data_IF_132056696039
#
_entry.id   IF_132056696039
#
_cell.length_a   1.000
_cell.length_b   1.000
_cell.length_c   1.000
_cell.angle_alpha   90.00
_cell.angle_beta   90.00
_cell.angle_gamma   90.00
#
_symmetry.space_group_name_H-M   'P 1'
#
loop_
_entity.id
_entity.type
_entity.pdbx_description
1 polymer ?
#
# COMPACT_ATOMS: atom_id res chain seq x y z
N UNK A 1 -12.90 10.28 -10.01
CA UNK A 1 -12.89 9.43 -9.99
C UNK A 1 -13.64 8.66 -9.23
N UNK A 2 -14.39 7.63 -9.46
CA UNK A 2 -15.34 7.12 -9.11
C UNK A 2 -14.98 5.99 -8.44
N UNK A 3 -15.43 5.68 -6.99
CA UNK A 3 -14.71 4.46 -5.93
C UNK A 3 -15.30 3.47 -6.77
N UNK A 4 -15.01 2.67 -6.79
CA UNK A 4 -15.20 1.20 -7.25
C UNK A 4 -14.75 0.30 -5.67
N UNK A 5 -15.51 -0.41 -5.07
CA UNK A 5 -14.97 -0.90 -4.08
C UNK A 5 -14.77 -1.89 -4.46
N UNK A 6 -15.02 -3.02 -5.20
CA UNK A 6 -14.22 -4.28 -5.98
C UNK A 6 -13.16 -4.29 -6.27
N UNK A 7 -11.87 -3.04 -6.62
CA UNK A 7 -10.69 -3.37 -6.35
C UNK A 7 -10.14 -3.25 -4.90
N UNK A 8 -11.06 -3.54 -3.82
CA UNK A 8 -10.23 -3.27 -2.50
C UNK A 8 -10.60 -4.59 -1.94
N UNK A 9 -11.48 -4.82 -2.31
CA UNK A 9 -11.95 -6.20 -1.63
C UNK A 9 -11.14 -7.06 -1.20
N UNK A 10 -10.97 -8.55 -0.30
CA UNK A 10 -10.26 -9.55 -0.49
C UNK A 10 -9.01 -9.13 0.63
N UNK A 11 -7.79 -10.18 0.21
CA UNK A 11 -6.49 -10.20 1.28
C UNK A 11 -5.90 -9.12 0.43
N UNK A 12 -5.25 -8.05 1.60
CA UNK A 12 -4.16 -7.45 1.16
C UNK A 12 -2.48 -8.45 2.50
N UNK A 13 -0.97 -8.00 1.76
CA UNK A 13 -0.54 -7.89 2.68
C UNK A 13 0.50 -6.73 3.28
N UNK A 14 1.11 -6.35 3.80
CA UNK A 14 2.38 -5.22 3.77
C UNK A 14 3.62 -5.33 2.95
N UNK A 15 3.95 -4.73 2.57
CA UNK A 15 5.12 -4.64 1.05
C UNK A 15 6.08 -5.05 1.94
N UNK A 16 6.16 -4.57 3.34
CA UNK A 16 7.25 -5.09 4.21
C UNK A 16 7.34 -6.74 4.43
N UNK A 17 6.47 -7.19 3.82
CA UNK A 17 6.83 -8.66 3.46
C UNK A 17 7.61 -9.39 2.63
N UNK A 18 7.55 -8.75 1.47
CA UNK A 18 8.68 -8.75 -0.20
C UNK A 18 9.58 -8.05 0.59
N UNK A 19 9.69 -7.00 1.40
CA UNK A 19 11.43 -6.69 1.85
C UNK A 19 11.71 -7.33 2.66
N UNK A 20 11.05 -8.12 3.35
CA UNK A 20 11.96 -9.03 4.65
C UNK A 20 12.11 -10.17 4.27
N UNK A 21 11.59 -10.98 2.88
CA UNK A 21 11.35 -12.33 2.54
C UNK A 21 12.67 -11.99 1.34
N UNK A 22 13.36 -13.49 2.20
CA UNK A 22 14.74 -13.94 1.43
C UNK A 22 14.84 -15.11 0.47
N UNK A 23 13.96 -15.04 -0.21
CA UNK A 23 13.82 -16.14 -0.98
C UNK A 23 14.62 -15.73 -1.78
N UNK A 24 15.22 -16.96 -2.98
CA UNK A 24 16.81 -15.94 -3.92
C UNK A 24 16.37 -15.83 -4.81
N UNK A 25 15.12 -15.54 -5.32
CA UNK A 25 14.38 -14.80 -6.84
C UNK A 25 13.96 -13.28 -6.35
N UNK A 26 13.38 -13.06 -4.95
CA UNK A 26 13.48 -11.83 -4.36
C UNK A 26 14.18 -10.98 -4.01
N UNK A 27 15.19 -11.95 -3.78
CA UNK A 27 16.79 -11.10 -3.62
C UNK A 27 17.34 -10.61 -4.36
N UNK A 28 16.92 -11.45 -6.08
CA UNK A 28 17.70 -11.34 -7.46
C UNK A 28 17.08 -9.81 -7.79
N UNK A 29 15.51 -9.79 -7.76
CA UNK A 29 14.59 -8.68 -8.09
C UNK A 29 14.90 -7.61 -7.40
N UNK A 30 15.82 -7.77 -6.15
CA UNK A 30 15.98 -6.58 -5.10
C UNK A 30 17.75 -6.19 -5.68
N UNK A 31 18.18 -7.21 -6.04
CA UNK A 31 19.25 -6.82 -6.34
C UNK A 31 19.55 -6.27 -8.11
N UNK A 32 18.58 -6.74 -8.51
CA UNK A 32 18.41 -6.12 -10.25
C UNK A 32 18.12 -4.38 -10.41
N UNK A 33 16.94 -3.99 -9.08
CA UNK A 33 16.32 -3.20 -8.46
C UNK A 33 17.40 -2.25 -8.49
N UNK A 34 18.63 -2.32 -7.73
CA UNK A 34 19.50 -1.62 -6.64
C UNK A 34 20.74 -1.54 -7.92
N UNK A 35 20.67 -2.40 -8.97
CA UNK A 35 21.65 -2.06 -10.09
C UNK A 35 20.71 -0.79 -10.97
N UNK A 36 19.72 -0.61 -11.43
CA UNK A 36 18.70 0.05 -12.40
C UNK A 36 18.50 1.54 -11.08
N UNK A 37 18.83 1.40 -9.99
CA UNK A 37 18.13 2.92 -9.31
C UNK A 37 20.04 3.01 -9.43
N UNK A 38 21.03 2.58 -9.18
CA UNK A 38 22.49 3.15 -8.93
C UNK A 38 23.19 3.38 -10.94
N UNK A 39 21.94 3.15 -11.87
CA UNK A 39 22.41 3.55 -13.39
C UNK A 39 21.80 5.16 -13.64
N UNK A 40 20.93 5.55 -12.40
CA UNK A 40 20.48 7.34 -12.69
C UNK A 40 21.42 8.29 -11.68
N UNK A 41 22.11 9.21 -12.24
CA UNK A 41 23.19 9.92 -11.18
C UNK A 41 22.59 10.29 -9.84
N UNK A 42 20.74 11.33 -10.41
CA UNK A 42 20.57 11.69 -8.98
C UNK A 42 20.60 10.64 -7.95
N UNK A 43 19.44 9.38 -7.93
CA UNK A 43 19.60 8.51 -7.18
C UNK A 43 20.95 8.15 -6.35
N UNK A 44 22.09 7.49 -7.04
CA UNK A 44 23.43 7.45 -7.29
C UNK A 44 23.81 7.96 -5.77
N UNK A 45 24.00 9.22 -5.68
CA UNK A 45 24.02 10.37 -4.83
C UNK A 45 23.10 10.07 -3.26
N UNK A 46 21.89 9.99 -3.69
CA UNK A 46 20.66 10.15 -2.65
C UNK A 46 20.66 8.78 -1.79
N UNK A 47 21.36 7.79 -2.87
CA UNK A 47 21.08 6.49 -1.63
C UNK A 47 22.43 5.68 -0.86
N UNK A 48 22.26 6.26 0.64
CA UNK A 48 22.14 5.45 1.77
C UNK A 48 21.87 4.03 1.66
N UNK A 49 22.63 3.16 0.62
CA UNK A 49 22.71 1.64 0.81
C UNK A 49 21.80 1.30 -0.57
N UNK A 50 21.01 0.38 -0.70
CA UNK A 50 20.20 -0.41 -1.73
C UNK A 50 18.65 -0.11 -1.88
N UNK A 51 18.06 -0.62 -2.89
CA UNK A 51 17.09 -0.33 -3.40
C UNK A 51 15.92 -0.53 -2.25
N UNK A 52 15.92 -2.28 -1.54
CA UNK A 52 15.60 -2.73 -0.54
C UNK A 52 15.33 -1.74 0.94
N UNK A 53 16.52 -0.88 1.37
CA UNK A 53 16.86 -0.42 2.08
C UNK A 53 16.11 0.92 2.20
N UNK A 54 15.74 1.35 0.89
CA UNK A 54 15.15 2.73 0.45
C UNK A 54 13.54 2.53 0.89
N UNK A 55 13.00 1.47 0.17
CA UNK A 55 11.61 0.91 0.43
C UNK A 55 11.50 0.57 2.25
N UNK A 56 12.26 -0.46 2.51
CA UNK A 56 12.26 -0.74 3.93
C UNK A 56 11.71 0.81 4.83
N UNK A 57 12.70 1.98 4.60
CA UNK A 57 12.37 3.11 4.77
C UNK A 57 11.36 3.69 4.82
N UNK A 58 10.42 3.75 3.50
CA UNK A 58 9.30 4.83 2.69
C UNK A 58 8.07 3.98 3.63
N UNK A 59 7.91 2.29 3.07
CA UNK A 59 6.75 1.57 2.83
C UNK A 59 6.81 0.86 4.25
N UNK A 60 7.37 1.11 5.30
CA UNK A 60 7.22 0.48 6.89
C UNK A 60 5.99 1.06 7.45
N UNK A 61 5.42 0.41 8.19
CA UNK A 61 3.75 0.52 8.43
C UNK A 61 4.09 0.79 9.78
N UNK A 62 5.24 0.98 10.27
CA UNK A 62 5.29 1.36 12.27
C UNK A 62 6.63 2.18 12.30
N UNK A 63 6.46 3.19 13.30
CA UNK A 63 7.65 4.36 13.78
C UNK A 63 7.19 4.10 15.03
N UNK A 64 8.19 5.67 15.43
CA UNK A 64 7.82 6.52 16.66
C UNK A 64 6.59 7.16 17.08
N UNK A 65 5.77 7.50 15.69
CA UNK A 65 4.87 7.92 15.49
C UNK A 65 3.63 6.81 15.45
N UNK A 66 3.82 6.05 14.48
CA UNK A 66 3.37 5.26 14.23
C UNK A 66 3.08 3.67 14.32
N UNK A 67 2.20 3.63 15.97
CA UNK A 67 2.94 2.58 16.67
C UNK A 67 2.47 0.92 16.30
N UNK A 68 1.70 0.52 15.15
CA UNK A 68 1.54 -0.84 15.00
C UNK A 68 2.15 -1.26 13.52
N UNK A 69 2.73 -2.34 13.88
CA UNK A 69 2.78 -3.06 12.74
C UNK A 69 2.04 -4.23 12.27
N UNK A 70 1.65 -3.33 10.77
CA UNK A 70 0.44 -4.27 9.81
C UNK A 70 1.24 -5.12 9.04
N UNK A 71 0.79 -5.85 9.26
CA UNK A 71 1.13 -7.33 8.24
C UNK A 71 0.15 -7.28 6.92
N UNK A 72 -1.24 -7.15 7.19
CA UNK A 72 -2.16 -6.90 6.00
C UNK A 72 -2.94 -6.25 6.07
N UNK A 73 -4.13 -6.69 5.17
CA UNK A 73 -5.61 -6.22 5.61
C UNK A 73 -6.40 -7.45 5.16
N UNK A 74 -7.81 -7.25 5.66
CA UNK A 74 -8.89 -8.02 5.31
C UNK A 74 -9.79 -7.25 4.98
N UNK A 75 -10.31 -7.28 3.32
CA UNK A 75 -11.63 -6.36 3.23
C UNK A 75 -12.60 -6.77 2.44
N UNK A 76 -13.57 -6.47 3.07
CA UNK A 76 -15.19 -6.72 2.45
C UNK A 76 -16.07 -5.81 2.42
N UNK A 77 -16.95 -6.58 1.68
CA UNK A 77 -18.46 -5.38 1.50
C UNK A 77 -18.60 -4.22 2.84
N UNK A 78 -18.84 -3.14 2.77
CA UNK A 78 -20.04 -2.51 3.64
C UNK A 78 -20.87 -2.84 4.06
N UNK A 79 -21.29 -2.67 5.28
CA UNK A 79 -22.67 -3.42 6.18
C UNK A 79 -23.78 -3.01 5.34
N UNK A 80 -24.77 -3.88 4.67
CA UNK A 80 -25.73 -3.78 3.95
C UNK A 80 -26.25 -2.38 4.70
N UNK A 81 -26.09 -0.94 3.77
CA UNK A 81 -26.96 -0.27 3.96
C UNK A 81 -28.67 -0.41 3.25
N UNK A 82 -29.68 0.00 3.68
CA UNK A 82 -30.71 -0.38 3.12
C UNK A 82 -31.16 -0.15 2.08
N UNK A 83 -32.52 -0.67 1.05
CA UNK A 83 -31.95 -0.85 -0.29
C UNK A 83 -32.14 0.44 -1.33
N UNK A 84 -31.69 1.95 -1.09
CA UNK A 84 -31.73 3.07 -1.67
C UNK A 84 -30.43 3.68 -1.71
N UNK A 85 -29.34 3.66 -0.94
CA UNK A 85 -27.90 4.30 -1.23
C UNK A 85 -26.26 3.14 -0.78
N UNK A 86 -25.92 2.60 -2.06
CA UNK A 86 -24.79 1.58 -1.65
C UNK A 86 -23.76 3.33 -1.33
N UNK A 87 -23.87 3.21 0.12
CA UNK A 87 -22.35 4.07 0.63
C UNK A 87 -20.97 3.20 0.06
N UNK A 88 -20.71 4.32 -0.26
CA UNK A 88 -18.71 4.01 -0.92
C UNK A 88 -18.32 3.80 0.15
N UNK A 89 -17.61 2.90 0.37
CA UNK A 89 -17.21 2.40 1.45
C UNK A 89 -16.84 1.06 1.70
N UNK A 90 -16.33 0.63 2.66
CA UNK A 90 -15.81 -1.14 2.95
C UNK A 90 -15.65 -1.20 4.33
N UNK A 91 -15.99 -2.46 4.70
CA UNK A 91 -15.40 -3.28 6.26
C UNK A 91 -13.74 -3.64 6.15
N UNK A 92 -12.77 -3.05 6.76
CA UNK A 92 -11.46 -3.52 6.65
C UNK A 92 -10.87 -4.01 8.07
N UNK A 93 -10.34 -5.19 8.40
CA UNK A 93 -9.94 -5.75 9.04
C UNK A 93 -8.29 -5.13 9.09
N UNK A 94 -7.52 -4.75 9.90
CA UNK A 94 -6.23 -4.47 10.13
C UNK A 94 -5.61 -5.74 10.65
N UNK A 95 -4.62 -6.25 10.10
CA UNK A 95 -4.20 -7.65 10.55
C UNK A 95 -2.66 -7.61 11.30
N UNK A 96 -1.98 -8.43 11.85
CA UNK A 96 -1.00 -8.10 12.51
C UNK A 96 -0.02 -8.81 11.45
N UNK A 97 1.45 -9.01 11.71
CA UNK A 97 2.82 -10.03 10.65
C UNK A 97 2.18 -11.03 10.85
N UNK A 98 1.44 -11.66 12.03
CA UNK A 98 1.00 -12.95 11.85
C UNK A 98 -0.70 -13.44 11.38
N UNK A 99 -0.99 -12.37 11.02
CA UNK A 99 -2.27 -12.25 9.97
C UNK A 99 -3.39 -12.25 11.51
N UNK A 100 -3.16 -11.87 12.20
CA UNK A 100 -3.87 -12.06 13.37
C UNK A 100 -4.85 -10.34 13.21
N UNK A 101 -6.40 -10.43 13.36
CA UNK A 101 -6.98 -9.22 13.58
C UNK A 101 -6.22 -8.26 15.35
N UNK A 102 -5.47 -7.49 14.44
CA UNK A 102 -5.81 -5.91 15.28
C UNK A 102 -6.90 -5.21 15.29
N UNK A 103 -7.77 -5.08 14.46
CA UNK A 103 -9.07 -3.98 14.89
C UNK A 103 -9.74 -4.27 13.62
N UNK A 104 -11.32 -4.19 13.21
CA UNK A 104 -12.15 -4.11 12.49
C UNK A 104 -12.99 -2.58 12.47
N UNK A 105 -12.70 -1.87 11.54
CA UNK A 105 -13.90 -0.62 11.08
C UNK A 105 -14.85 -0.98 10.15
N UNK A 106 -15.76 -0.21 10.25
CA UNK A 106 -16.40 0.17 8.98
C UNK A 106 -16.05 1.33 8.10
N UNK A 107 -14.82 1.39 7.32
CA UNK A 107 -14.92 2.75 6.64
C UNK A 107 -15.92 3.51 5.79
N UNK A 108 -15.93 4.64 5.70
CA UNK A 108 -16.96 5.54 4.86
C UNK A 108 -16.19 6.23 4.32
N UNK A 109 -16.13 6.35 3.14
CA UNK A 109 -15.55 7.99 1.80
C UNK A 109 -16.37 8.84 1.93
N UNK A 110 -14.91 9.73 2.64
CA UNK A 110 -15.80 10.99 3.17
C UNK A 110 -15.37 12.35 1.72
N UNK A 111 -14.46 12.28 1.25
CA UNK A 111 -13.59 12.99 0.41
C UNK A 111 -12.51 12.11 -0.62
N UNK A 112 -12.19 13.12 -1.62
CA UNK A 112 -10.40 12.82 -2.31
C UNK A 112 -9.79 13.94 -1.87
N UNK A 113 -8.72 13.86 -1.56
CA UNK A 113 -7.75 14.66 -1.60
C UNK A 113 -6.67 14.56 -2.58
N UNK A 114 -6.97 15.20 -3.67
CA UNK A 114 -6.36 15.44 -5.08
C UNK A 114 -4.64 15.38 -5.31
N UNK A 115 -3.93 15.77 -3.75
CA UNK A 115 -2.52 16.29 -4.00
C UNK A 115 -2.22 15.33 -2.73
N UNK A 116 -1.87 13.89 -3.00
CA UNK A 116 -2.02 13.16 -1.78
C UNK A 116 -0.73 12.19 -2.07
N UNK A 117 -0.86 10.65 -1.61
CA UNK A 117 0.52 9.93 -1.98
C UNK A 117 1.14 9.83 -3.25
N UNK A 118 2.48 10.16 -3.86
CA UNK A 118 3.20 10.70 -4.40
C UNK A 118 2.81 11.78 -5.72
N UNK A 119 1.59 12.67 -4.86
CA UNK A 119 1.20 13.76 -5.38
C UNK A 119 -0.33 13.21 -6.30
N UNK A 120 -0.86 12.10 -6.06
CA UNK A 120 -1.77 11.43 -6.87
C UNK A 120 -2.88 12.09 -6.22
N UNK A 121 -4.54 11.64 -6.60
CA UNK A 121 -5.43 11.59 -5.48
C UNK A 121 -5.27 10.71 -4.75
N UNK A 122 -6.07 10.49 -3.65
CA UNK A 122 -6.00 9.69 -2.36
C UNK A 122 -7.72 9.77 -1.94
N UNK A 123 -8.26 8.43 -1.65
CA UNK A 123 -9.60 8.82 -1.04
C UNK A 123 -9.24 8.84 0.09
N UNK A 124 -10.32 9.98 0.97
CA UNK A 124 -9.93 10.02 2.48
C UNK A 124 -11.29 9.09 3.17
N UNK A 125 -10.78 8.13 4.11
CA UNK A 125 -12.05 7.27 4.52
C UNK A 125 -12.03 7.94 6.01
N UNK A 126 -13.81 7.73 6.88
CA UNK A 126 -13.20 7.62 8.44
C UNK A 126 -14.19 6.49 8.65
N UNK A 127 -13.59 5.82 9.75
CA UNK A 127 -14.30 4.62 10.20
C UNK A 127 -15.37 5.05 11.32
N UNK A 128 -16.93 4.36 10.80
CA UNK A 128 -17.89 5.27 11.14
C UNK A 128 -18.15 4.52 12.74
N UNK A 129 -17.59 3.69 13.27
CA UNK A 129 -17.97 2.82 14.42
C UNK A 129 -16.16 3.32 15.37
N UNK A 130 -15.03 4.25 14.88
CA UNK A 130 -14.09 4.10 15.49
C UNK A 130 -14.58 5.32 16.94
N UNK A 131 -13.74 5.16 18.29
CA UNK A 131 -14.23 5.65 19.32
C UNK A 131 -13.58 6.97 19.40
N UNK A 132 -13.08 8.07 20.19
CA UNK A 132 -12.15 9.07 19.95
C UNK A 132 -10.79 8.84 20.16
N UNK A 133 -10.12 9.18 19.98
CA UNK A 133 -8.39 9.00 19.68
C UNK A 133 -8.20 7.29 19.15
N UNK A 134 -9.11 6.82 18.68
CA UNK A 134 -8.88 5.13 18.09
C UNK A 134 -7.76 5.63 17.15
N UNK A 135 -6.31 4.83 17.09
CA UNK A 135 -5.37 5.04 16.09
C UNK A 135 -5.36 4.78 14.59
N UNK A 136 -6.69 3.89 13.93
CA UNK A 136 -6.86 3.80 12.99
C UNK A 136 -8.20 4.59 12.21
N UNK A 137 -9.09 5.78 13.71
CA UNK A 137 -10.31 6.42 12.59
C UNK A 137 -10.38 7.02 11.26
N UNK A 138 -9.20 7.20 11.19
CA UNK A 138 -8.61 7.95 9.59
C UNK A 138 -7.83 7.35 8.39
N UNK A 139 -8.19 7.31 7.81
CA UNK A 139 -7.57 6.52 6.31
C UNK A 139 -7.41 6.64 5.35
N UNK A 140 -6.22 7.42 4.50
CA UNK A 140 -5.84 8.39 3.58
C UNK A 140 -5.68 6.64 2.78
N UNK A 141 -5.73 6.96 1.47
CA UNK A 141 -5.28 5.54 0.53
C UNK A 141 -5.11 6.12 -1.03
N UNK A 142 -4.31 5.77 -1.40
CA UNK A 142 -4.44 5.63 -3.05
C UNK A 142 -5.44 4.85 -3.43
N UNK A 143 -6.13 4.83 -4.69
CA UNK A 143 -6.94 4.14 -5.75
C UNK A 143 -6.06 2.43 -5.21
N UNK A 144 -6.09 1.37 -5.87
CA UNK A 144 -5.84 0.29 -5.59
C UNK A 144 -4.76 0.58 -7.02
N UNK A 145 -3.96 0.18 -7.93
CA UNK A 145 -3.56 0.43 -8.98
C UNK A 145 -2.06 -1.21 -9.43
N UNK A 146 -2.44 -1.63 -10.24
CA UNK A 146 -4.04 -1.87 -11.23
C UNK A 146 -4.76 -2.20 -10.71
N UNK A 147 -6.13 -2.17 -11.31
CA UNK A 147 -7.03 -2.55 -11.19
C UNK A 147 -7.08 -4.17 -10.51
N UNK A 148 -7.58 -4.75 -10.12
CA UNK A 148 -7.38 -6.32 -9.38
C UNK A 148 -7.68 -7.40 -10.56
N UNK A 149 -8.27 -6.59 -11.36
CA UNK A 149 -8.65 -7.67 -12.28
C UNK A 149 -7.53 -7.84 -13.65
N UNK A 150 -6.89 -7.10 -13.72
CA UNK A 150 -5.16 -6.81 -14.46
C UNK A 150 -4.55 -8.17 -14.17
N UNK A 151 -4.31 -8.35 -12.71
CA UNK A 151 -3.41 -9.72 -12.72
C UNK A 151 -3.65 -10.97 -13.65
N UNK A 152 -5.16 -11.52 -14.16
CA UNK A 152 -6.13 -12.58 -14.56
C UNK A 152 -5.63 -12.24 -15.83
N UNK A 153 -4.93 -11.01 -16.62
CA UNK A 153 -4.46 -10.92 -18.08
C UNK A 153 -2.91 -10.61 -18.15
N UNK A 154 -2.32 -11.44 -16.86
CA UNK A 154 -0.63 -10.89 -17.19
C UNK A 154 -0.38 -9.58 -16.90
N UNK A 155 -1.00 -8.62 -15.78
CA UNK A 155 -1.10 -7.46 -15.46
C UNK A 155 0.12 -7.61 -14.34
N UNK A 156 0.32 -6.62 -13.78
CA UNK A 156 0.78 -6.63 -12.38
C UNK A 156 0.42 -6.79 -10.57
N UNK A 157 0.56 -7.42 -9.92
CA UNK A 157 -0.24 -7.38 -8.53
C UNK A 157 -0.73 -6.21 -8.64
N UNK A 158 -2.24 -5.88 -7.78
CA UNK A 158 -2.26 -4.74 -7.40
C UNK A 158 -1.70 -4.27 -6.02
N UNK A 159 -1.62 -3.23 -5.82
CA UNK A 159 -1.16 -2.31 -4.81
C UNK A 159 -1.77 -0.94 -4.49
N UNK A 160 -1.38 -0.16 -3.47
CA UNK A 160 -1.80 1.16 -2.80
C UNK A 160 -1.10 1.31 -1.75
N UNK A 161 -0.64 2.88 -1.53
CA UNK A 161 -0.41 3.72 -0.52
C UNK A 161 -1.37 3.59 0.55
N UNK A 162 -0.73 3.86 1.41
CA UNK A 162 -1.56 4.37 2.21
C UNK A 162 -1.59 5.37 3.78
N UNK A 163 -2.14 5.71 4.15
CA UNK A 163 -1.61 6.77 5.46
C UNK A 163 -2.63 6.26 6.65
N UNK A 164 -2.72 6.58 7.98
CA UNK A 164 -3.11 6.24 8.83
C UNK A 164 -3.41 7.07 10.24
N UNK A 165 -4.40 7.56 10.93
CA UNK A 165 -4.08 8.06 12.36
C UNK A 165 -5.69 8.42 12.82
N UNK A 166 -5.23 9.00 14.10
CA UNK A 166 -6.82 9.05 14.59
C UNK A 166 -7.33 10.57 14.28
N UNK A 167 -6.72 11.40 13.85
CA UNK A 167 -7.44 12.72 13.40
C UNK A 167 -7.12 12.85 11.84
N UNK A 168 -7.76 13.55 10.62
CA UNK A 168 -7.16 14.14 9.71
C UNK A 168 -6.03 14.93 9.80
N UNK A 169 -6.29 15.96 10.76
CA UNK A 169 -5.41 16.86 11.26
C UNK A 169 -4.24 16.92 11.16
N UNK A 170 -4.22 14.85 11.47
CA UNK A 170 -2.19 14.58 11.89
C UNK A 170 -1.71 13.88 10.46
N UNK A 171 -2.76 13.72 9.92
CA UNK A 171 -2.38 12.98 8.10
C UNK A 171 -2.29 14.71 7.07
N UNK A 172 -3.00 15.69 7.34
CA UNK A 172 -3.23 16.69 6.18
C UNK A 172 -2.99 18.38 7.15
N UNK A 173 -2.25 19.10 6.77
CA UNK A 173 -2.42 19.99 7.29
C UNK A 173 -2.71 21.31 6.29
N UNK A 174 -3.71 21.99 6.58
CA UNK A 174 -4.24 23.39 5.63
C UNK A 174 -5.31 23.00 5.25
N UNK A 175 -6.41 24.03 4.79
CA UNK A 175 -7.35 23.55 4.18
C UNK A 175 -7.69 23.83 2.79
N UNK A 176 -8.60 23.43 2.41
CA UNK A 176 -8.72 23.84 0.53
C UNK A 176 -7.98 23.17 -0.03
N UNK A 177 -7.64 23.92 -1.22
CA UNK A 177 -6.67 23.66 -2.37
C UNK A 177 -5.48 23.81 -1.78
N UNK A 178 -5.35 24.36 -0.65
CA UNK A 178 -3.88 24.32 -0.27
C UNK A 178 -3.46 22.88 0.93
N UNK A 179 -4.34 22.32 1.26
CA UNK A 179 -4.60 21.14 2.05
C UNK A 179 -2.85 20.36 1.39
N UNK A 180 -1.83 19.86 2.07
CA UNK A 180 -1.50 19.06 1.96
C UNK A 180 -1.04 17.64 3.09
N UNK A 181 -0.37 16.43 2.47
CA UNK A 181 0.23 15.50 3.26
C UNK A 181 0.93 16.07 4.50
N UNK A 182 1.14 15.73 5.45
CA UNK A 182 2.23 16.26 6.46
C UNK A 182 3.42 14.90 6.42
N UNK A 183 3.28 13.64 6.03
CA UNK A 183 4.22 13.39 5.79
C UNK A 183 4.42 12.15 4.31
N UNK A 184 4.79 12.84 3.52
CA UNK A 184 4.63 12.75 1.78
C UNK A 184 5.87 11.64 1.98
N UNK A 185 6.89 11.22 2.55
CA UNK A 185 7.58 9.96 2.41
C UNK A 185 7.38 8.93 3.40
N UNK A 186 6.56 9.20 3.93
CA UNK A 186 5.80 7.78 4.81
C UNK A 186 4.76 7.20 3.83
N UNK A 187 4.62 5.99 3.00
CA UNK A 187 3.83 5.83 1.85
C UNK A 187 3.70 4.20 2.16
N UNK A 188 3.29 3.52 3.57
CA UNK A 188 2.77 2.43 3.93
C UNK A 188 2.23 1.71 2.83
N UNK A 189 2.58 0.39 2.26
CA UNK A 189 2.29 -0.18 0.95
C UNK A 189 1.45 -1.54 0.91
N UNK A 190 0.40 -1.55 0.31
CA UNK A 190 -0.33 -2.66 0.58
C UNK A 190 -0.48 -3.47 -0.90
N UNK A 191 0.10 -4.65 -0.89
CA UNK A 191 -0.36 -5.99 -2.31
C UNK A 191 -1.41 -6.78 -1.94
N UNK A 192 -1.83 -7.05 -3.24
CA UNK A 192 -2.93 -8.08 -3.23
C UNK A 192 -2.21 -9.37 -2.86
N UNK A 193 -3.17 -10.26 -2.03
CA UNK A 193 -2.46 -11.20 -1.64
C UNK A 193 -2.19 -12.72 -2.54
N UNK A 194 -3.23 -12.68 -3.60
CA UNK A 194 -3.56 -13.80 -4.42
C UNK A 194 -2.35 -13.86 -5.87
N UNK A 195 -1.42 -12.99 -5.39
CA UNK A 195 -0.41 -13.16 -6.34
C UNK A 195 0.85 -14.25 -6.09
N UNK A 196 1.32 -14.97 -7.21
CA UNK A 196 2.69 -15.74 -6.83
C UNK A 196 3.83 -15.43 -6.70
N UNK A 197 4.92 -15.88 -6.41
CA UNK A 197 6.21 -15.50 -5.77
C UNK A 197 6.49 -14.65 -6.98
N UNK A 198 6.32 -15.11 -8.66
CA UNK A 198 6.73 -14.71 -9.87
C UNK A 198 6.22 -12.93 -9.53
N UNK A 199 4.86 -13.19 -9.41
CA UNK A 199 4.28 -11.44 -9.42
C UNK A 199 4.60 -10.82 -8.59
N UNK A 200 5.38 -11.60 -6.73
CA UNK A 200 5.60 -10.82 -5.66
C UNK A 200 7.23 -9.99 -6.43
N UNK A 201 8.09 -10.83 -7.44
CA UNK A 201 9.03 -10.39 -7.61
C UNK A 201 9.01 -9.47 -9.00
N UNK A 202 7.81 -9.29 -9.67
CA UNK A 202 7.72 -8.44 -10.59
C UNK A 202 6.92 -7.16 -10.20
N UNK A 203 6.48 -6.95 -9.19
CA UNK A 203 6.05 -5.70 -8.08
C UNK A 203 7.62 -5.03 -8.17
N UNK A 204 8.00 -5.69 -7.20
CA UNK A 204 9.42 -5.00 -6.99
C UNK A 204 10.67 -4.98 -8.25
N UNK A 205 10.24 -5.41 -9.62
CA UNK A 205 10.91 -4.61 -10.31
C UNK A 205 10.23 -3.52 -11.59
N UNK A 206 9.13 -3.63 -10.99
CA UNK A 206 8.29 -2.50 -11.96
C UNK A 206 8.71 -1.27 -11.00
N UNK A 207 8.71 -1.17 -9.69
CA UNK A 207 8.65 -0.08 -9.23
C UNK A 207 10.10 1.09 -9.57
N UNK A 208 11.19 -0.21 -10.02
CA UNK A 208 12.35 0.42 -10.90
C UNK A 208 12.52 0.75 -12.51
N UNK A 209 10.87 0.52 -13.28
CA UNK A 209 10.59 0.52 -14.47
C UNK A 209 11.96 -1.17 -14.71
N UNK A 210 12.20 -1.76 -14.24
CA UNK A 210 12.11 -3.20 -14.82
C UNK A 210 11.57 -3.97 -15.50
N UNK A 211 11.71 -4.65 -17.02
CA UNK A 211 10.90 -5.48 -17.47
C UNK A 211 10.17 -6.94 -16.85
N UNK A 212 8.86 -6.92 -16.18
CA UNK A 212 8.41 -8.07 -15.76
C UNK A 212 9.23 -9.43 -16.25
N UNK A 213 9.24 -10.63 -15.39
CA UNK A 213 9.86 -11.25 -15.50
C UNK A 213 8.77 -12.84 -16.15
N UNK A 214 8.78 -13.78 -17.14
CA UNK A 214 7.87 -14.09 -17.77
C UNK A 214 7.68 -15.27 -16.72
N UNK A 215 8.48 -15.90 -16.51
CA UNK A 215 8.69 -17.12 -14.88
C UNK A 215 10.39 -16.73 -14.10
N UNK A 216 10.03 -17.62 -13.23
CA UNK A 216 10.70 -17.35 -12.03
C UNK A 216 12.26 -17.75 -12.71
N UNK A 217 13.52 -16.87 -12.47
CA UNK A 217 14.88 -17.49 -13.26
C UNK A 217 15.22 -18.24 -12.22
N UNK A 218 15.86 -19.20 -13.16
CA UNK A 218 17.22 -20.48 -12.33
C UNK A 218 17.83 -19.81 -11.62
N UNK A 219 17.92 -20.26 -10.34
CA UNK A 219 18.85 -19.83 -9.80
C UNK A 219 20.36 -20.36 -10.27
N UNK A 220 21.17 -19.66 -10.38
CA UNK A 220 22.76 -19.50 -10.77
C UNK A 220 23.62 -20.36 -9.93
N UNK A 221 23.24 -21.91 -10.75
CA UNK A 221 24.90 -22.56 -9.80
C UNK A 221 26.38 -21.73 -9.96
N UNK A 222 26.38 -21.16 -9.14
CA UNK A 222 28.13 -20.54 -9.09
C UNK A 222 28.19 -21.32 -7.87
#
# INVERSE_FOLDING_TARGET
>A
MDFNVNDWLGDWISFEHLINNHDPNLDRAWKDSTKAMRSKPLFAIMMLGDARRFWAKACKTSGKEWRFRIGGWHIEQPSAVGDDDAVAGFNLTWLDEKRTPITTHEYRLDHVHDKGLEGKPCYVFHASDAGASDPFAVLIAMEPMPERSALRHGGLLSHLHFQYASDEGELIKGTGKQATLRHRMWYPTMCAAEGTLLDQCNIVRALHHLQAWRELPVPSSD
#
